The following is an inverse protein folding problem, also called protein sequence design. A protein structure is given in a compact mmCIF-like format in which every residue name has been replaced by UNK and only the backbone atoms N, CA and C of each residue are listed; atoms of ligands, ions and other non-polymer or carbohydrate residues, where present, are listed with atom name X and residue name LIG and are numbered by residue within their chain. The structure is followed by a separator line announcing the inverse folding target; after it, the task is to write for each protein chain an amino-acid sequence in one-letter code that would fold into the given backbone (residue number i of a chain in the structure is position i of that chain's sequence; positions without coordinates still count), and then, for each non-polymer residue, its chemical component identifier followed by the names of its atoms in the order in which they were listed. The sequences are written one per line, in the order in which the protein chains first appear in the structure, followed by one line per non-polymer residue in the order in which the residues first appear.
data_IF_358567041527
#
_entry.id   IF_358567041527
#
_cell.length_a   1.000
_cell.length_b   1.000
_cell.length_c   1.000
_cell.angle_alpha   90.00
_cell.angle_beta   90.00
_cell.angle_gamma   90.00
#
_symmetry.space_group_name_H-M   'P 1'
#
loop_
_entity.id
_entity.type
_entity.pdbx_description
1 polymer ?
#
# COMPACT_ATOMS: atom_id res chain seq x y z
N UNK A 1 -16.88 -7.57 7.60
CA UNK A 1 -15.84 -7.60 7.66
C UNK A 1 -15.23 -7.73 6.08
N UNK A 2 -15.16 -7.20 5.49
CA UNK A 2 -14.43 -7.32 3.92
C UNK A 2 -13.07 -7.46 3.83
N UNK A 3 -12.94 -8.96 3.70
CA UNK A 3 -11.57 -9.13 3.73
C UNK A 3 -10.99 -8.85 1.70
N UNK A 4 -10.63 -8.18 1.59
CA UNK A 4 -9.96 -7.86 0.08
C UNK A 4 -9.01 -9.53 -0.06
N UNK A 5 -8.95 -10.02 -0.46
CA UNK A 5 -8.05 -11.11 -1.71
C UNK A 5 -6.41 -10.69 -1.52
N UNK A 6 -6.35 -11.10 -0.82
CA UNK A 6 -4.39 -10.70 -0.86
C UNK A 6 -3.83 -10.17 -1.85
N UNK A 7 -4.41 -10.81 -3.16
CA UNK A 7 -3.19 -10.74 -4.62
C UNK A 7 -4.47 -9.09 -4.88
N UNK A 8 -5.61 -8.83 -4.59
CA UNK A 8 -6.44 -7.62 -5.16
C UNK A 8 -5.59 -6.63 -4.11
N UNK A 9 -4.58 -7.00 -3.11
CA UNK A 9 -4.21 -5.98 -1.79
C UNK A 9 -2.54 -5.89 -2.38
N UNK A 10 -1.87 -6.48 -2.99
CA UNK A 10 -0.51 -6.47 -3.70
C UNK A 10 -0.67 -5.66 -5.20
N UNK A 11 -2.02 -5.52 -5.73
CA UNK A 11 -2.19 -5.22 -6.91
C UNK A 11 -2.42 -3.76 -6.65
N UNK A 12 -2.74 -3.40 -5.83
CA UNK A 12 -3.42 -1.82 -4.94
C UNK A 12 -1.90 -1.40 -4.39
N UNK A 13 -1.14 -1.82 -3.89
CA UNK A 13 0.31 -1.47 -3.18
C UNK A 13 1.01 -1.12 -4.26
N UNK A 14 0.92 -1.75 -5.21
CA UNK A 14 2.00 -1.94 -6.55
C UNK A 14 1.38 -0.56 -7.57
N UNK A 15 0.01 -0.66 -8.08
CA UNK A 15 -0.25 0.52 -8.21
C UNK A 15 0.01 2.20 -7.71
N UNK A 16 -0.17 1.85 -5.87
CA UNK A 16 0.02 3.37 -5.95
C UNK A 16 1.79 3.27 -5.51
N UNK A 17 2.64 2.38 -6.15
CA UNK A 17 4.06 2.37 -5.70
C UNK A 17 4.83 2.98 -6.85
N UNK A 18 3.82 2.97 -8.27
CA UNK A 18 4.01 3.04 -9.70
C UNK A 18 3.44 4.99 -9.87
N UNK A 19 1.99 4.98 -9.11
CA UNK A 19 1.95 6.00 -9.04
C UNK A 19 2.58 7.32 -8.59
N UNK A 20 3.34 6.71 -7.19
CA UNK A 20 4.27 7.90 -6.37
C UNK A 20 5.62 7.64 -7.09
N UNK A 21 5.69 6.88 -7.79
CA UNK A 21 6.95 7.37 -9.12
C UNK A 21 6.82 7.76 -9.84
N UNK A 22 5.45 8.02 -11.07
CA UNK A 22 5.47 8.91 -11.65
C UNK A 22 5.48 10.56 -11.21
N UNK A 23 4.64 10.68 -10.00
CA UNK A 23 4.42 11.58 -9.15
C UNK A 23 5.56 12.81 -9.18
N UNK A 24 6.66 11.57 -8.34
CA UNK A 24 7.88 12.20 -7.80
C UNK A 24 8.69 12.06 -8.81
N UNK A 25 8.71 11.78 -10.10
CA UNK A 25 9.54 11.97 -11.42
C UNK A 25 9.20 12.92 -12.29
N UNK A 26 7.72 13.49 -12.16
CA UNK A 26 7.52 14.53 -12.88
C UNK A 26 6.35 15.11 -12.34
N UNK A 27 6.87 16.14 -10.86
CA UNK A 27 5.55 16.90 -10.08
C UNK A 27 4.60 18.11 -11.05
N UNK A 28 5.32 18.63 -12.13
CA UNK A 28 4.55 19.36 -13.07
C UNK A 28 3.37 19.00 -13.37
N UNK A 29 3.42 17.32 -14.24
CA UNK A 29 2.43 17.01 -14.80
C UNK A 29 1.49 16.46 -13.97
N UNK A 30 2.05 16.09 -12.49
CA UNK A 30 1.06 14.43 -11.59
C UNK A 30 0.71 15.31 -10.19
N UNK A 31 0.86 16.34 -9.97
CA UNK A 31 0.83 17.02 -8.80
C UNK A 31 -0.83 17.04 -8.64
N UNK A 32 -1.74 17.39 -9.65
CA UNK A 32 -3.19 17.73 -9.29
C UNK A 32 -4.01 16.68 -10.06
N UNK A 33 -3.29 15.58 -10.34
CA UNK A 33 -3.41 14.26 -11.13
C UNK A 33 -4.59 13.48 -10.15
N UNK A 34 -5.42 12.89 -10.11
CA UNK A 34 -6.15 11.71 -9.30
C UNK A 34 -5.42 10.41 -9.50
N UNK A 35 -5.28 9.45 -8.80
CA UNK A 35 -4.90 8.31 -8.84
C UNK A 35 -6.37 7.15 -9.33
N UNK A 36 -6.14 6.65 -10.30
CA UNK A 36 -7.39 5.74 -10.79
C UNK A 36 -7.11 4.06 -10.73
N UNK A 37 -8.08 3.96 -9.92
CA UNK A 37 -7.63 2.15 -9.46
C UNK A 37 -8.48 1.26 -10.06
N UNK A 38 -8.69 0.52 -10.60
CA UNK A 38 -9.86 -0.94 -10.55
C UNK A 38 -9.74 -1.79 -9.86
N UNK A 39 -10.69 -2.02 -8.53
CA UNK A 39 -11.16 -2.76 -8.01
C UNK A 39 -12.13 -3.83 -7.69
N UNK A 40 -11.67 -4.88 -8.68
CA UNK A 40 -12.90 -5.56 -9.31
C UNK A 40 -13.40 -5.03 -10.63
N UNK A 41 -14.67 -4.77 -9.81
CA UNK A 41 -15.89 -3.95 -11.14
C UNK A 41 -16.02 -2.64 -10.70
N UNK A 42 -15.15 -2.05 -9.97
CA UNK A 42 -15.62 -0.65 -9.07
C UNK A 42 -14.22 0.06 -9.84
N UNK A 43 -14.33 1.21 -10.07
CA UNK A 43 -13.01 2.20 -10.23
C UNK A 43 -13.38 3.33 -8.59
N UNK A 44 -12.00 3.41 -8.05
CA UNK A 44 -12.16 4.50 -6.96
C UNK A 44 -11.15 5.56 -7.90
N UNK A 45 -11.77 6.47 -7.45
CA UNK A 45 -10.54 7.86 -7.50
C UNK A 45 -9.94 8.48 -6.71
N UNK A 46 -8.56 8.45 -6.17
CA UNK A 46 -8.32 9.39 -5.00
C UNK A 46 -7.55 10.75 -5.56
N UNK A 47 -8.05 11.23 -4.47
CA UNK A 47 -7.34 12.69 -5.04
C UNK A 47 -5.84 12.72 -4.70
N UNK A 48 -5.06 13.85 -5.32
CA UNK A 48 -3.85 14.23 -4.66
C UNK A 48 -3.29 14.16 -3.34
N UNK A 49 -4.75 15.12 -2.62
CA UNK A 49 -4.64 15.23 -1.37
C UNK A 49 -4.57 13.98 -0.42
N UNK A 50 -5.48 13.16 -0.85
CA UNK A 50 -6.09 12.20 0.22
C UNK A 50 -4.80 11.04 -0.42
N UNK A 51 -4.46 11.20 -0.97
CA UNK A 51 -3.17 9.89 -1.92
C UNK A 51 -2.32 9.62 -0.51
N UNK A 52 -1.67 9.96 -0.01
CA UNK A 52 -0.99 9.70 1.00
C UNK A 52 -1.51 9.14 2.24
N UNK A 53 -2.67 9.63 2.62
CA UNK A 53 -3.60 8.68 3.68
C UNK A 53 -3.76 7.40 3.22
N UNK A 54 -4.27 7.41 2.04
CA UNK A 54 -5.01 6.22 1.14
C UNK A 54 -4.09 5.21 0.96
N UNK A 55 -2.65 5.58 0.91
CA UNK A 55 -1.31 4.56 0.55
C UNK A 55 -0.74 4.09 1.76
N UNK A 56 -0.74 5.12 3.07
CA UNK A 56 -0.40 4.54 4.14
C UNK A 56 -1.41 3.66 4.92
N UNK A 57 -2.81 3.77 4.36
CA UNK A 57 -3.94 2.45 4.75
C UNK A 57 -3.37 1.26 4.30
N UNK A 58 -3.16 1.67 2.95
CA UNK A 58 -2.96 0.00 2.00
C UNK A 58 -2.21 -0.47 2.33
N UNK A 59 -0.57 0.36 3.24
CA UNK A 59 0.28 -0.53 3.77
C UNK A 59 0.26 -0.93 4.92
N UNK A 60 -0.26 -0.54 5.87
CA UNK A 60 -0.75 -0.98 7.46
C UNK A 60 -1.54 -2.06 6.81
N UNK A 61 -2.74 -2.08 5.81
CA UNK A 61 -3.82 -3.30 5.37
C UNK A 61 -2.99 -4.55 5.05
N UNK A 62 -1.75 -4.32 4.25
CA UNK A 62 -1.01 -5.09 4.17
C UNK A 62 0.17 -5.87 4.64
N UNK A 63 0.40 -4.97 5.73
CA UNK A 63 1.56 -5.35 6.74
C UNK A 63 0.60 -6.42 7.92
N UNK A 64 -0.85 -6.05 8.11
CA UNK A 64 -1.58 -6.75 8.95
C UNK A 64 -2.17 -8.22 8.04
N UNK A 65 -2.43 -8.30 6.93
CA UNK A 65 -2.70 -8.94 5.66
C UNK A 65 -1.76 -10.21 5.54
N UNK A 66 -0.25 -9.62 5.56
CA UNK A 66 1.10 -10.86 5.80
C UNK A 66 1.89 -11.15 7.07
N UNK A 67 1.13 -10.56 8.16
CA UNK A 67 1.46 -10.88 9.31
C UNK A 67 3.17 -10.35 9.06
N UNK A 68 3.49 -8.93 7.95
CA UNK A 68 4.84 -8.88 8.52
C UNK A 68 5.44 -8.51 9.65
N UNK A 69 4.51 -7.48 10.98
CA UNK A 69 5.11 -7.39 11.74
C UNK A 69 5.54 -8.58 12.72
N UNK A 70 5.07 -9.81 13.07
CA UNK A 70 5.14 -10.87 13.68
C UNK A 70 6.32 -11.60 12.60
N UNK A 71 7.31 -11.60 11.43
CA UNK A 71 7.80 -11.71 10.40
C UNK A 71 9.54 -11.30 11.04
N UNK A 72 9.15 -9.53 11.35
CA UNK A 72 10.15 -8.57 11.69
C UNK A 72 10.80 -8.96 13.02
N UNK A 73 9.70 -9.60 13.37
CA UNK A 73 10.41 -10.43 15.24
C UNK A 73 10.65 -9.26 16.35
N UNK A 74 10.39 -9.58 17.42
CA UNK A 74 10.94 -9.31 18.34
C UNK A 74 12.52 -9.52 18.11
N UNK A 75 13.44 -8.44 18.73
CA UNK A 75 14.89 -8.58 18.50
C UNK A 75 15.33 -9.21 19.72
N UNK A 76 14.66 -10.20 20.64
CA UNK A 76 14.77 -10.70 22.02
C UNK A 76 15.01 -11.94 21.69
N UNK A 77 14.93 -12.63 20.47
CA UNK A 77 14.90 -14.07 20.58
C UNK A 77 16.11 -14.54 19.89
N UNK A 78 17.03 -14.15 19.67
CA UNK A 78 18.78 -14.60 19.73
C UNK A 78 18.98 -14.79 21.05
N UNK A 79 18.62 -15.60 21.81
CA UNK A 79 19.71 -15.78 23.03
C UNK A 79 19.53 -17.68 23.29
N UNK A 80 20.18 -18.04 22.19
CA UNK A 80 20.12 -19.71 21.90
C UNK A 80 20.30 -19.72 23.87
N UNK A 81 20.00 -21.21 23.83
CA UNK A 81 20.25 -22.27 24.83
C UNK A 81 21.41 -22.80 24.09
N UNK A 82 22.57 -23.10 25.11
CA UNK A 82 23.31 -23.67 25.74
C UNK A 82 24.33 -23.76 26.74
#
# INVERSE_FOLDING_TARGET
MLTFPQQTLFNIMKECYEWETMRSSSPEIFHDKSLKLMVGVVELTISPEDFVEFNAAIQQGASEALKIVELIGNPSRQEGKK
#
